data_IF_739709335759
#
_entry.id   IF_739709335759
#
_cell.length_a   1.000
_cell.length_b   1.000
_cell.length_c   1.000
_cell.angle_alpha   90.00
_cell.angle_beta   90.00
_cell.angle_gamma   90.00
#
_symmetry.space_group_name_H-M   'P 1'
#
loop_
_entity.id
_entity.type
_entity.pdbx_description
1 polymer ?
#
# COMPACT_ATOMS: atom_id res chain seq x y z
N UNK A 1 -15.06 2.35 -13.99
CA UNK A 1 -14.60 3.27 -12.59
C UNK A 1 -13.36 4.05 -13.06
N UNK A 2 -13.10 4.90 -12.68
CA UNK A 2 -12.47 6.40 -13.16
C UNK A 2 -10.42 5.81 -12.73
N UNK A 3 -10.03 5.28 -13.86
CA UNK A 3 -8.44 4.98 -13.51
C UNK A 3 -7.62 6.16 -13.80
N UNK A 4 -8.01 6.86 -12.81
CA UNK A 4 -7.08 8.24 -12.20
C UNK A 4 -5.53 8.42 -13.10
N UNK A 5 -5.08 8.57 -14.06
CA UNK A 5 -4.36 9.30 -14.95
C UNK A 5 -2.96 8.07 -14.73
N UNK A 6 -2.85 6.90 -14.70
CA UNK A 6 -1.86 6.38 -14.73
C UNK A 6 -2.36 4.71 -14.26
N UNK A 7 -3.78 4.17 -14.73
CA UNK A 7 -4.14 2.92 -14.52
C UNK A 7 -4.09 1.87 -12.88
N UNK A 8 -3.55 3.27 -12.08
CA UNK A 8 -3.55 2.36 -10.51
C UNK A 8 -4.54 2.39 -9.82
N UNK A 9 -4.91 1.02 -9.01
CA UNK A 9 -5.76 1.56 -7.91
C UNK A 9 -5.86 2.87 -6.98
N UNK A 10 -6.95 3.02 -6.06
CA UNK A 10 -6.66 4.19 -5.19
C UNK A 10 -5.93 4.25 -4.34
N UNK A 11 -5.43 5.35 -3.92
CA UNK A 11 -4.17 5.45 -2.91
C UNK A 11 -4.64 5.02 -2.05
N UNK A 12 -6.14 5.07 -1.48
CA UNK A 12 -6.11 4.47 -0.12
C UNK A 12 -6.09 2.74 -0.06
N UNK A 13 -6.05 1.93 -1.39
CA UNK A 13 -6.36 0.80 -1.74
C UNK A 13 -4.59 0.33 -1.33
N UNK A 14 -4.15 1.22 -2.39
CA UNK A 14 -3.08 0.92 -2.35
C UNK A 14 -1.75 1.11 -0.46
N UNK A 15 -2.38 2.08 -0.14
CA UNK A 15 -2.01 1.96 1.50
C UNK A 15 -2.49 0.72 2.39
N UNK A 16 -3.82 0.50 1.66
CA UNK A 16 -4.19 -0.98 2.64
C UNK A 16 -3.17 -1.66 2.31
N UNK A 17 -2.94 -2.06 1.28
CA UNK A 17 -1.81 -3.06 0.73
C UNK A 17 -0.62 -2.39 0.93
N UNK A 18 0.18 -1.56 1.22
CA UNK A 18 1.33 -1.62 1.46
C UNK A 18 1.27 -2.06 3.00
N UNK A 19 0.35 -1.10 4.00
CA UNK A 19 0.32 -1.91 5.24
C UNK A 19 -0.20 -2.81 5.70
N UNK A 20 -0.45 -3.63 5.32
CA UNK A 20 -0.95 -5.43 4.73
C UNK A 20 0.69 -5.89 4.72
N UNK A 21 1.12 -5.50 3.62
CA UNK A 21 2.15 -6.28 3.42
C UNK A 21 3.23 -6.07 4.10
N UNK A 22 3.57 -5.02 5.01
CA UNK A 22 4.76 -4.40 5.90
C UNK A 22 4.39 -5.67 7.24
N UNK A 23 2.88 -5.40 7.49
CA UNK A 23 2.68 -6.21 8.99
C UNK A 23 2.58 -7.64 8.83
N UNK A 24 2.22 -8.37 7.78
CA UNK A 24 1.73 -9.64 7.22
C UNK A 24 0.22 -9.81 8.02
N UNK A 25 -0.62 -8.71 8.44
CA UNK A 25 -1.98 -8.81 8.83
C UNK A 25 -2.86 -7.55 8.94
N UNK A 26 -3.73 -7.98 8.19
CA UNK A 26 -4.97 -6.74 7.46
C UNK A 26 -5.58 -6.67 9.21
N UNK A 27 -5.71 -6.55 10.37
CA UNK A 27 -5.53 -6.58 11.41
C UNK A 27 -5.00 -5.03 11.72
N UNK A 28 -3.38 -5.40 11.65
CA UNK A 28 -2.25 -4.50 12.13
C UNK A 28 -2.51 -3.48 11.11
N UNK A 29 -2.69 -3.66 9.46
CA UNK A 29 -2.62 -2.59 8.84
C UNK A 29 -4.31 -1.76 9.14
N UNK A 30 -5.54 -2.83 9.07
CA UNK A 30 -6.84 -1.72 9.45
C UNK A 30 -6.23 -0.67 10.94
N UNK A 31 -5.87 -1.27 12.10
CA UNK A 31 -5.20 -0.54 13.28
C UNK A 31 -4.48 0.48 13.39
N UNK A 32 -3.50 0.86 12.05
CA UNK A 32 -2.39 1.95 11.64
C UNK A 32 -3.18 2.78 11.22
N UNK A 33 -4.37 2.18 10.04
CA UNK A 33 -4.53 3.26 8.93
C UNK A 33 -6.12 4.00 9.38
N UNK A 34 -6.00 3.72 10.54
CA UNK A 34 -7.20 4.22 11.74
C UNK A 34 -9.05 3.31 10.96
N UNK A 35 -9.28 2.52 10.19
CA UNK A 35 -9.98 1.78 9.49
C UNK A 35 -10.74 0.89 9.85
N UNK A 36 -11.74 0.08 9.58
CA UNK A 36 -12.67 -1.06 9.82
C UNK A 36 -11.44 -2.02 8.91
N UNK A 37 -11.24 -3.34 9.54
CA UNK A 37 -11.19 -4.12 9.24
C UNK A 37 -11.61 -4.75 7.86
N UNK A 38 -12.84 -4.95 7.84
CA UNK A 38 -13.92 -5.07 6.64
C UNK A 38 -13.31 -4.32 5.44
N UNK A 39 -12.92 -3.05 5.68
CA UNK A 39 -12.33 -1.96 4.86
C UNK A 39 -11.39 -2.51 4.01
N UNK A 40 -10.39 -3.04 5.11
CA UNK A 40 -8.86 -3.29 4.30
C UNK A 40 -9.06 -4.39 3.52
N UNK A 41 -9.42 -5.64 3.94
CA UNK A 41 -10.14 -6.70 3.15
C UNK A 41 -10.62 -6.86 1.70
N UNK A 42 -11.23 -5.11 1.80
CA UNK A 42 -12.90 -4.99 0.74
C UNK A 42 -11.57 -4.50 -0.72
N UNK A 43 -10.43 -3.45 0.07
CA UNK A 43 -10.00 -3.13 -0.57
C UNK A 43 -8.65 -3.93 -1.76
N UNK A 44 -8.19 -4.63 -0.82
CA UNK A 44 -7.59 -5.70 -1.11
C UNK A 44 -8.20 -6.81 -2.13
N UNK A 45 -9.42 -6.98 -2.09
CA UNK A 45 -10.13 -7.88 -2.89
C UNK A 45 -10.34 -7.00 -4.54
N UNK A 46 -10.62 -5.71 -4.14
CA UNK A 46 -11.01 -4.97 -5.28
C UNK A 46 -9.15 -4.96 -5.99
N UNK A 47 -8.23 -4.74 -5.65
CA UNK A 47 -7.05 -4.55 -6.29
C UNK A 47 -6.60 -5.99 -6.74
N UNK A 48 -6.78 -7.08 -6.34
CA UNK A 48 -6.81 -8.44 -6.61
C UNK A 48 -7.64 -8.78 -7.77
N UNK A 49 -8.70 -8.38 -7.70
CA UNK A 49 -10.07 -8.55 -8.87
C UNK A 49 -9.13 -7.52 -10.21
N UNK A 50 -8.91 -6.60 -9.93
CA UNK A 50 -8.25 -5.62 -10.92
C UNK A 50 -7.44 -5.96 -11.38
N UNK A 51 -6.44 -6.69 -10.82
CA UNK A 51 -5.00 -7.65 -11.27
C UNK A 51 -4.73 -8.77 -11.92
N UNK A 52 -6.03 -9.17 -11.77
CA UNK A 52 -6.27 -10.53 -12.02
C UNK A 52 -5.32 -12.20 -11.24
N UNK A 53 -4.79 -11.37 -10.34
CA UNK A 53 -3.96 -12.29 -9.54
C UNK A 53 -3.69 -11.90 -7.82
N UNK A 54 -3.59 -12.97 -7.01
CA UNK A 54 -3.69 -13.03 -5.73
C UNK A 54 -2.82 -11.94 -5.42
N UNK A 55 -2.23 -10.83 -4.28
CA UNK A 55 -0.92 -10.40 -3.79
C UNK A 55 -1.37 -11.05 -2.30
N UNK A 56 -2.09 -11.62 -1.87
CA UNK A 56 -1.81 -12.19 -0.31
C UNK A 56 -2.39 -14.15 -0.67
N UNK A 57 -1.86 -14.77 0.40
CA UNK A 57 -2.39 -15.82 0.65
C UNK A 57 -2.59 -16.29 2.13
N UNK A 58 -3.21 -17.10 2.39
CA UNK A 58 -3.86 -17.46 4.11
C UNK A 58 -1.98 -18.51 4.35
N UNK A 59 -2.03 -17.56 5.63
CA UNK A 59 -0.43 -17.86 6.03
C UNK A 59 -0.99 -19.09 7.81
N UNK A 60 -0.36 -19.23 8.57
CA UNK A 60 -0.71 -20.05 10.13
C UNK A 60 -0.94 -18.30 10.79
N UNK A 61 -0.56 -17.52 10.74
CA UNK A 61 -0.61 -16.55 11.12
C UNK A 61 -1.25 -15.40 11.14
N UNK A 62 -1.32 -15.45 9.69
CA UNK A 62 -1.68 -14.18 9.44
C UNK A 62 -1.79 -14.23 7.56
N UNK A 63 -1.31 -13.27 7.08
CA UNK A 63 -1.29 -13.20 5.60
C UNK A 63 -0.09 -13.49 5.31
N UNK A 64 0.54 -14.07 3.84
CA UNK A 64 1.59 -14.07 3.50
C UNK A 64 1.62 -13.50 2.08
N UNK A 65 2.53 -12.57 1.87
CA UNK A 65 2.47 -11.74 0.31
C UNK A 65 3.38 -12.86 -0.88
N UNK A 66 2.36 -12.61 -1.18
CA UNK A 66 2.93 -13.42 -2.57
C UNK A 66 3.89 -12.98 -3.66
N UNK A 67 4.60 -13.77 -4.63
CA UNK A 67 5.96 -12.98 -5.42
C UNK A 67 4.81 -11.93 -6.12
N UNK A 68 3.68 -11.71 -6.64
CA UNK A 68 3.45 -10.18 -7.73
C UNK A 68 3.20 -9.24 -6.49
N UNK A 69 2.56 -9.68 -4.89
CA UNK A 69 2.59 -8.73 -3.77
C UNK A 69 4.31 -8.30 -3.34
N UNK A 70 4.80 -9.36 -3.26
CA UNK A 70 6.35 -8.54 -3.33
C UNK A 70 7.11 -7.46 -4.23
N UNK A 71 6.47 -7.33 -5.78
CA UNK A 71 6.96 -6.84 -6.56
C UNK A 71 6.25 -5.66 -6.64
N UNK A 72 4.77 -5.38 -6.17
CA UNK A 72 3.98 -4.41 -5.60
C UNK A 72 4.98 -3.77 -4.98
N UNK A 73 4.83 -4.17 -3.88
CA UNK A 73 5.75 -3.48 -2.60
C UNK A 73 7.03 -3.09 -2.80
N UNK A 74 7.66 -3.95 -3.72
CA UNK A 74 8.77 -3.20 -3.38
C UNK A 74 8.74 -1.46 -4.08
N UNK A 75 7.57 -1.53 -5.46
CA UNK A 75 7.66 -0.37 -5.81
C UNK A 75 7.22 0.59 -4.87
N UNK A 76 6.30 0.18 -4.49
CA UNK A 76 5.71 1.46 -3.02
C UNK A 76 6.54 1.55 -1.99
N UNK A 77 7.39 0.60 -1.88
CA UNK A 77 8.69 0.93 -0.65
C UNK A 77 9.14 2.22 -1.24
N UNK A 78 10.12 2.11 -2.41
CA UNK A 78 10.96 3.06 -2.90
C UNK A 78 9.44 4.39 -3.65
N UNK A 79 8.35 4.31 -3.87
CA UNK A 79 7.76 5.51 -3.98
C UNK A 79 8.07 6.15 -2.35
N UNK A 80 7.25 5.26 -1.27
CA UNK A 80 7.58 6.28 -0.13
C UNK A 80 9.00 6.61 0.30
N UNK A 81 9.97 5.82 0.10
CA UNK A 81 11.36 6.36 0.19
C UNK A 81 11.11 7.81 -0.37
N UNK A 82 11.47 7.93 -1.70
CA UNK A 82 11.49 9.13 -2.25
C UNK A 82 10.60 9.98 -2.09
N UNK A 83 9.45 10.03 -1.59
CA UNK A 83 8.50 10.74 -1.00
C UNK A 83 8.90 11.21 0.30
N UNK A 84 9.41 10.26 1.18
CA UNK A 84 10.18 10.35 2.48
C UNK A 84 11.58 11.55 2.57
N UNK A 85 11.91 11.28 1.41
CA UNK A 85 13.08 12.32 0.90
C UNK A 85 13.07 13.64 0.59
N UNK A 86 11.95 14.18 -0.25
CA UNK A 86 11.20 15.22 -0.48
C UNK A 86 10.31 15.87 0.98
N UNK A 87 9.76 15.31 1.62
CA UNK A 87 9.23 15.69 2.67
C UNK A 87 10.39 15.92 3.57
N UNK A 88 11.11 15.41 3.85
CA UNK A 88 12.44 15.79 4.95
C UNK A 88 13.02 17.08 4.30
N UNK A 89 13.52 17.29 2.84
CA UNK A 89 14.21 18.29 2.63
C UNK A 89 13.12 19.92 2.74
N UNK A 90 12.11 19.61 2.47
CA UNK A 90 11.03 21.11 3.07
C UNK A 90 10.76 20.78 4.36
N UNK A 91 10.77 20.11 5.23
CA UNK A 91 10.72 20.39 6.98
C UNK A 91 12.79 20.89 7.06
N UNK A 92 13.66 20.71 5.98
CA UNK A 92 14.54 21.50 6.75
C UNK A 92 14.78 22.82 6.09
N UNK A 93 14.23 23.17 5.44
CA UNK A 93 13.56 24.51 4.73
C UNK A 93 14.97 24.64 3.98
N UNK A 94 15.75 23.66 2.88
CA UNK A 94 16.07 23.05 1.96
C UNK A 94 15.99 24.00 0.50
N UNK A 95 14.38 24.06 0.65
CA UNK A 95 13.79 24.39 -0.47
C UNK A 95 12.70 25.65 -0.47
N UNK A 96 13.15 26.40 0.42
CA UNK A 96 12.48 28.13 0.91
C UNK A 96 13.61 28.68 0.29
N UNK A 97 13.67 28.58 -0.95
CA UNK A 97 14.77 29.61 -1.87
C UNK A 97 13.89 29.51 -3.42
N UNK A 98 12.96 29.69 -4.11
CA UNK A 98 12.70 29.89 -5.05
C UNK A 98 11.71 30.82 -6.12
#
# INVERSE_FOLDING_TARGET
>A
MDHRYYGLPSLTALEAFEASARHLSFELAASELNVRLGEVSRQIKAIEDEFGAPLFVRGETGVIVTSAGKDLYSVLASIHSSASEVVRAIKRGDRSGM
#
